data_IF_744897501425
#
_entry.id   IF_744897501425
#
_cell.length_a   1.000
_cell.length_b   1.000
_cell.length_c   1.000
_cell.angle_alpha   90.00
_cell.angle_beta   90.00
_cell.angle_gamma   90.00
#
_symmetry.space_group_name_H-M   'P 1'
#
loop_
_entity.id
_entity.type
_entity.pdbx_description
1 polymer ?
#
# COMPACT_ATOMS: atom_id res chain seq x y z
N UNK A 1 24.71 59.40 26.24
CA UNK A 1 23.53 59.13 24.81
C UNK A 1 23.72 57.62 24.60
N UNK A 2 22.79 56.62 24.06
CA UNK A 2 22.58 55.91 24.45
C UNK A 2 23.33 54.59 23.29
N UNK A 3 23.79 53.73 24.17
CA UNK A 3 24.46 52.40 23.13
C UNK A 3 22.97 51.47 23.04
N UNK A 4 23.24 51.15 21.92
CA UNK A 4 21.73 50.42 21.36
C UNK A 4 22.41 48.79 20.98
N UNK A 5 21.84 48.25 21.70
CA UNK A 5 22.39 46.74 21.37
C UNK A 5 21.56 46.11 20.74
N UNK A 6 21.89 45.67 19.85
CA UNK A 6 21.22 44.72 18.99
C UNK A 6 21.44 43.24 18.64
N UNK A 7 19.99 42.92 19.29
CA UNK A 7 20.23 41.58 19.62
C UNK A 7 19.37 40.78 18.31
N UNK A 8 20.35 39.44 17.93
CA UNK A 8 20.01 38.81 16.62
C UNK A 8 19.46 38.13 16.91
N UNK A 9 18.31 37.55 16.72
CA UNK A 9 17.44 35.94 16.83
C UNK A 9 17.83 35.52 15.92
N UNK A 10 18.27 33.61 16.10
CA UNK A 10 18.59 33.10 15.32
C UNK A 10 17.07 32.03 14.75
N UNK A 11 16.48 32.33 13.91
CA UNK A 11 15.42 31.32 13.92
C UNK A 11 15.37 29.82 13.44
N UNK A 12 15.76 28.67 14.36
CA UNK A 12 16.10 27.42 13.38
C UNK A 12 14.29 27.29 12.90
N UNK A 13 14.80 26.88 11.35
CA UNK A 13 13.77 26.35 10.49
C UNK A 13 13.99 24.53 11.33
N UNK A 14 12.81 24.04 11.50
CA UNK A 14 12.74 22.56 11.68
C UNK A 14 12.14 22.19 10.25
N UNK A 15 12.84 21.44 9.82
CA UNK A 15 12.80 20.91 8.47
C UNK A 15 12.12 19.62 8.67
N UNK A 16 10.95 19.64 8.65
CA UNK A 16 9.96 18.83 8.92
C UNK A 16 9.96 18.04 7.12
N UNK A 17 10.69 17.02 6.98
CA UNK A 17 11.03 16.09 5.71
C UNK A 17 9.67 15.35 5.50
N UNK A 18 8.71 16.23 4.80
CA UNK A 18 7.67 15.13 4.64
C UNK A 18 7.82 14.29 3.29
N UNK A 19 8.50 13.05 3.82
CA UNK A 19 8.35 11.56 3.18
C UNK A 19 6.77 11.44 2.37
N UNK A 20 6.95 11.74 1.14
CA UNK A 20 6.00 11.76 -0.15
C UNK A 20 5.41 10.51 0.14
N UNK A 21 3.86 10.07 -0.05
CA UNK A 21 3.18 9.06 -0.01
C UNK A 21 3.60 8.18 -1.14
N UNK A 22 4.09 6.94 -1.15
CA UNK A 22 4.10 5.92 -2.21
C UNK A 22 2.49 5.34 -2.59
N UNK A 23 2.41 5.75 -3.88
CA UNK A 23 1.46 5.18 -4.30
C UNK A 23 1.71 3.82 -5.51
N UNK A 24 0.72 3.12 -5.24
CA UNK A 24 1.09 1.63 -6.07
C UNK A 24 -0.06 1.47 -6.53
N UNK A 25 -0.57 1.36 -8.00
CA UNK A 25 -1.75 0.87 -8.48
C UNK A 25 -1.58 -0.38 -8.65
N UNK A 26 -2.97 -1.04 -7.96
CA UNK A 26 -3.47 -2.78 -7.99
C UNK A 26 -4.45 -2.73 -9.13
N UNK A 27 -4.39 -3.29 -10.31
CA UNK A 27 -5.13 -3.91 -10.78
C UNK A 27 -6.39 -5.02 -10.99
N UNK A 28 -7.22 -5.28 -10.80
CA UNK A 28 -7.82 -6.75 -10.02
C UNK A 28 -7.74 -7.78 -11.08
N UNK A 29 -7.51 -7.21 -12.24
CA UNK A 29 -7.56 -8.56 -13.16
C UNK A 29 -5.89 -9.11 -12.95
N UNK A 30 -4.70 -7.94 -13.52
CA UNK A 30 -3.52 -8.26 -13.51
C UNK A 30 -2.76 -9.13 -12.46
N UNK A 31 -3.15 -8.45 -10.93
CA UNK A 31 -2.93 -8.43 -9.59
C UNK A 31 -3.59 -9.75 -8.91
N UNK A 32 -4.59 -10.35 -9.64
CA UNK A 32 -5.25 -11.42 -8.99
C UNK A 32 -4.66 -12.73 -9.07
N UNK A 33 -4.64 -13.23 -7.61
CA UNK A 33 -4.24 -14.62 -7.58
C UNK A 33 -5.17 -15.25 -7.30
N UNK A 34 -6.09 -16.72 -7.97
CA UNK A 34 -6.97 -17.16 -7.47
C UNK A 34 -6.78 -18.43 -6.20
N UNK A 35 -7.71 -18.69 -5.67
CA UNK A 35 -7.86 -19.53 -4.50
C UNK A 35 -9.05 -20.07 -4.66
N UNK A 36 -9.24 -21.46 -4.58
CA UNK A 36 -7.37 -22.55 -3.76
C UNK A 36 -6.88 -22.57 -5.19
N UNK A 37 -5.50 -22.30 -5.25
CA UNK A 37 -4.30 -22.16 -6.62
C UNK A 37 -5.20 -23.34 -7.62
N UNK A 38 -6.16 -22.29 -8.76
CA UNK A 38 -6.67 -22.84 -9.86
C UNK A 38 -5.83 -22.92 -11.18
N UNK A 39 -6.49 -23.73 -11.93
CA UNK A 39 -6.16 -22.96 -13.98
C UNK A 39 -6.48 -21.75 -13.87
N UNK A 40 -6.84 -21.20 -13.48
CA UNK A 40 -7.70 -19.88 -14.24
C UNK A 40 -6.48 -18.80 -13.67
N UNK A 41 -6.20 -18.01 -15.00
CA UNK A 41 -5.39 -16.79 -15.41
C UNK A 41 -4.81 -15.82 -14.12
N UNK A 42 -3.32 -16.55 -13.42
CA UNK A 42 -2.93 -16.02 -12.41
C UNK A 42 -2.32 -14.81 -13.28
N UNK A 43 -3.09 -13.92 -12.34
CA UNK A 43 -1.97 -12.48 -12.65
C UNK A 43 -0.71 -12.87 -11.59
N UNK A 44 0.15 -11.18 -11.85
CA UNK A 44 1.18 -11.50 -10.64
C UNK A 44 1.21 -10.47 -9.60
N UNK A 45 1.47 -10.68 -8.45
CA UNK A 45 0.90 -9.91 -7.42
C UNK A 45 2.30 -8.71 -7.71
N UNK A 46 1.53 -7.38 -7.24
CA UNK A 46 2.50 -5.87 -7.60
C UNK A 46 3.48 -6.27 -6.70
N UNK A 47 5.13 -6.16 -6.91
CA UNK A 47 5.64 -5.74 -6.26
C UNK A 47 7.15 -4.60 -6.03
N UNK A 48 7.20 -4.42 -4.52
CA UNK A 48 7.60 -2.90 -4.51
C UNK A 48 8.80 -3.12 -3.35
N UNK A 49 9.84 -2.29 -3.31
CA UNK A 49 10.31 -2.59 -1.89
C UNK A 49 9.70 -1.03 -0.96
N UNK A 50 10.01 -1.50 0.39
CA UNK A 50 9.86 -0.76 1.58
C UNK A 50 10.86 -0.78 2.61
N UNK A 51 11.48 0.53 2.63
CA UNK A 51 12.72 0.24 3.88
C UNK A 51 12.14 0.14 4.75
N UNK A 52 12.75 -0.43 6.03
CA UNK A 52 12.64 0.11 7.62
C UNK A 52 11.88 0.88 7.85
N UNK A 53 10.98 0.80 8.29
CA UNK A 53 10.15 1.83 9.18
C UNK A 53 8.89 1.28 9.58
N UNK A 54 7.84 2.38 9.77
CA UNK A 54 6.23 2.33 10.14
C UNK A 54 5.71 3.07 9.87
N UNK A 55 4.39 2.34 8.59
CA UNK A 55 3.70 3.07 7.72
C UNK A 55 2.09 3.00 8.20
N UNK A 56 1.05 3.59 7.39
CA UNK A 56 0.16 3.57 7.51
C UNK A 56 -0.40 3.35 5.93
N UNK A 57 -1.06 2.32 5.39
CA UNK A 57 -1.07 1.50 4.14
C UNK A 57 -2.47 1.49 4.14
N UNK A 58 -3.44 1.81 3.06
CA UNK A 58 -4.66 1.85 3.09
C UNK A 58 -5.28 1.95 1.84
N UNK A 59 -6.19 1.63 0.95
CA UNK A 59 -6.15 1.75 -0.97
C UNK A 59 -7.55 2.92 -0.80
N UNK A 60 -7.37 3.68 -2.02
CA UNK A 60 -7.88 4.87 -2.25
C UNK A 60 -8.60 4.91 -3.31
N UNK A 61 -9.56 5.33 -4.23
CA UNK A 61 -9.73 5.26 -5.89
C UNK A 61 -10.05 4.09 -6.29
N UNK A 62 -10.86 2.96 -5.25
CA UNK A 62 -11.18 1.60 -5.62
C UNK A 62 -12.87 1.84 -6.58
N UNK A 63 -12.21 1.07 -7.90
CA UNK A 63 -13.34 0.48 -8.37
C UNK A 63 -13.37 -1.01 -8.77
N UNK A 64 -12.50 -1.58 -8.19
CA UNK A 64 -12.74 -2.99 -8.47
C UNK A 64 -13.57 -3.57 -8.13
N UNK A 65 -14.00 -4.90 -9.28
CA UNK A 65 -15.08 -5.79 -9.27
C UNK A 65 -15.39 -6.86 -10.13
N UNK A 66 -15.48 -8.23 -9.24
CA UNK A 66 -15.32 -10.06 -9.62
C UNK A 66 -16.46 -9.69 -10.42
N UNK A 67 -17.14 -8.95 -11.10
CA UNK A 67 -18.74 -9.04 -11.80
C UNK A 67 -18.39 -7.77 -13.10
N UNK A 68 -17.27 -7.44 -13.91
CA UNK A 68 -17.07 -6.37 -14.78
C UNK A 68 -18.03 -5.24 -14.95
N UNK A 69 -17.08 -4.57 -13.52
CA UNK A 69 -17.62 -3.22 -13.27
C UNK A 69 -19.15 -2.88 -12.54
N UNK A 70 -19.53 -4.25 -12.34
CA UNK A 70 -20.93 -3.90 -11.52
C UNK A 70 -20.38 -3.67 -9.54
N UNK A 71 -20.70 -2.46 -9.49
CA UNK A 71 -19.79 -2.04 -8.36
C UNK A 71 -21.15 -2.06 -6.66
N UNK A 72 -22.58 -2.14 -7.38
CA UNK A 72 -23.73 -1.55 -6.92
C UNK A 72 -24.92 -2.51 -6.62
N UNK A 73 -24.47 -3.73 -7.80
CA UNK A 73 -25.57 -4.98 -7.58
C UNK A 73 -24.84 -6.16 -7.72
N UNK A 74 -23.29 -6.25 -8.08
CA UNK A 74 -21.76 -7.17 -7.94
C UNK A 74 -21.40 -7.68 -6.84
N UNK A 75 -20.18 -8.16 -7.15
CA UNK A 75 -18.92 -8.60 -5.50
C UNK A 75 -17.73 -7.59 -6.10
N UNK A 76 -17.93 -6.58 -5.03
CA UNK A 76 -16.84 -5.47 -4.98
C UNK A 76 -15.57 -5.81 -4.83
N UNK A 77 -14.25 -5.89 -4.96
CA UNK A 77 -13.39 -6.06 -4.44
C UNK A 77 -12.68 -4.83 -3.37
N UNK A 78 -13.13 -4.87 -2.41
CA UNK A 78 -12.63 -3.86 -1.29
C UNK A 78 -11.51 -3.65 -0.75
N UNK A 79 -10.54 -4.98 -1.21
CA UNK A 79 -9.49 -5.57 -0.15
C UNK A 79 -8.51 -6.27 -1.29
N UNK A 80 -7.15 -5.49 -0.29
CA UNK A 80 -6.15 -5.95 -1.07
C UNK A 80 -5.14 -6.72 -0.02
N UNK A 81 -4.61 -7.29 -0.46
CA UNK A 81 -3.82 -8.46 0.33
C UNK A 81 -2.20 -7.95 0.27
N UNK A 82 -1.36 -7.57 1.42
CA UNK A 82 -0.27 -7.55 1.61
C UNK A 82 0.71 -8.51 2.40
N UNK A 83 1.73 -8.55 1.86
CA UNK A 83 2.62 -9.51 2.45
C UNK A 83 3.92 -9.30 2.51
N UNK A 84 4.83 -8.76 3.16
CA UNK A 84 6.03 -8.88 3.86
C UNK A 84 6.75 -9.30 4.51
N UNK A 85 8.24 -9.73 4.31
CA UNK A 85 9.73 -10.20 4.54
C UNK A 85 9.50 -11.48 3.67
N UNK A 86 9.27 -11.36 2.42
CA UNK A 86 9.38 -12.22 1.36
C UNK A 86 11.38 -12.36 1.27
N UNK A 87 11.71 -13.50 1.15
CA UNK A 87 13.07 -13.68 0.93
C UNK A 87 13.34 -14.67 2.33
N UNK A 88 15.13 -13.81 2.97
CA UNK A 88 15.99 -14.89 3.94
C UNK A 88 15.57 -14.04 5.25
N UNK A 89 14.75 -12.98 4.91
CA UNK A 89 13.70 -12.40 6.37
C UNK A 89 13.18 -13.91 7.34
N UNK A 90 12.94 -13.86 8.56
CA UNK A 90 12.51 -15.03 9.51
C UNK A 90 11.29 -14.67 9.74
N UNK A 91 10.88 -13.36 9.56
CA UNK A 91 9.40 -12.77 9.82
C UNK A 91 8.67 -12.48 8.67
N UNK A 92 7.87 -13.50 8.60
CA UNK A 92 6.93 -12.98 7.44
C UNK A 92 5.68 -12.63 7.79
N UNK A 93 5.07 -11.67 7.51
CA UNK A 93 3.84 -11.09 7.95
C UNK A 93 2.35 -11.02 6.82
N UNK A 94 1.26 -10.90 6.94
CA UNK A 94 0.36 -10.44 6.14
C UNK A 94 -0.45 -9.46 6.98
N UNK A 95 -1.27 -8.75 6.02
CA UNK A 95 -2.17 -7.81 6.12
C UNK A 95 -3.16 -7.91 5.27
N UNK A 96 -4.67 -7.54 5.71
CA UNK A 96 -5.84 -7.28 4.35
C UNK A 96 -5.76 -5.60 4.99
N UNK A 97 -5.74 -4.93 3.50
CA UNK A 97 -5.76 -3.70 3.08
C UNK A 97 -6.95 -3.03 2.55
N UNK A 98 -7.64 -2.19 3.15
CA UNK A 98 -8.68 -1.85 2.79
C UNK A 98 -8.72 -0.34 2.99
N UNK A 99 -9.65 0.82 2.54
CA UNK A 99 -10.31 1.94 2.51
C UNK A 99 -9.81 2.00 4.00
N UNK A 100 -9.97 1.83 4.93
CA UNK A 100 -8.90 2.14 6.73
C UNK A 100 -7.78 2.17 6.95
N UNK A 101 -6.83 2.72 6.92
CA UNK A 101 -5.91 3.12 7.14
C UNK A 101 -5.57 1.89 8.00
N UNK A 102 -4.27 0.79 7.70
CA UNK A 102 -3.56 0.11 8.42
C UNK A 102 -2.59 -0.09 8.98
N UNK A 103 -1.82 -0.12 9.64
CA UNK A 103 -0.32 0.20 10.68
C UNK A 103 0.46 -0.68 10.33
N UNK A 104 1.40 -0.66 9.48
CA UNK A 104 2.61 -2.31 9.10
C UNK A 104 4.05 -1.87 9.69
N UNK A 105 4.35 -2.49 10.26
CA UNK A 105 6.23 -1.94 10.57
C UNK A 105 7.07 -3.09 10.02
N UNK A 106 7.98 -2.50 9.12
CA UNK A 106 8.79 -3.12 8.35
C UNK A 106 10.14 -3.21 9.45
N UNK A 107 10.63 -4.23 9.53
CA UNK A 107 12.01 -4.73 10.68
C UNK A 107 12.99 -4.28 9.63
N UNK A 108 13.07 -4.66 8.21
CA UNK A 108 14.04 -4.63 7.22
C UNK A 108 13.79 -4.30 6.18
N UNK A 109 14.11 -3.83 5.39
CA UNK A 109 14.49 -3.01 4.77
C UNK A 109 13.59 -4.68 3.22
N UNK A 110 13.16 -4.56 2.43
CA UNK A 110 11.96 -5.90 2.01
C UNK A 110 11.71 -5.69 0.87
N UNK A 111 11.24 -7.03 -0.13
CA UNK A 111 10.35 -7.04 -1.18
C UNK A 111 9.23 -7.26 -0.17
N UNK A 112 7.79 -6.16 -0.76
CA UNK A 112 6.32 -6.48 -0.18
C UNK A 112 5.79 -7.04 -1.74
N UNK A 113 4.68 -8.05 -1.88
CA UNK A 113 3.89 -8.54 -2.23
C UNK A 113 2.39 -7.63 -2.34
N UNK A 114 1.95 -7.25 -3.25
CA UNK A 114 0.39 -7.06 -2.75
C UNK A 114 -0.53 -7.79 -3.81
N UNK A 115 -1.82 -8.23 -3.63
CA UNK A 115 -2.48 -8.78 -4.18
C UNK A 115 -3.85 -8.64 -4.38
N UNK A 116 -4.94 -9.25 -5.48
CA UNK A 116 -6.50 -9.42 -4.98
C UNK A 116 -6.45 -10.91 -5.02
N UNK A 117 -7.36 -11.16 -3.98
CA UNK A 117 -8.21 -12.69 -4.18
C UNK A 117 -9.00 -12.91 -4.79
N UNK A 118 -9.41 -13.84 -5.29
CA UNK A 118 -10.52 -14.51 -5.97
C UNK A 118 -11.06 -15.52 -6.43
N UNK A 119 -11.98 -16.08 -6.25
CA UNK A 119 -12.14 -17.66 -7.17
C UNK A 119 -11.69 -17.89 -8.87
N UNK A 120 -12.19 -16.68 -9.38
CA UNK A 120 -11.95 -16.67 -10.86
C UNK A 120 -11.51 -15.22 -11.21
N UNK A 121 -10.05 -14.73 -11.23
CA UNK A 121 -9.89 -13.84 -11.86
C UNK A 121 -9.90 -13.03 -13.11
N UNK A 122 -10.42 -14.24 -13.93
CA UNK A 122 -10.49 -13.85 -15.29
C UNK A 122 -11.94 -12.70 -15.67
N UNK A 123 -12.77 -12.71 -14.69
CA UNK A 123 -13.98 -11.41 -15.09
C UNK A 123 -13.77 -10.45 -13.78
N UNK A 124 -12.59 -10.11 -12.86
CA UNK A 124 -12.01 -8.72 -12.53
C UNK A 124 -11.60 -8.24 -13.37
N UNK A 125 -11.94 -6.44 -12.70
CA UNK A 125 -11.83 -5.52 -13.89
C UNK A 125 -11.82 -4.31 -12.50
N UNK A 126 -11.23 -2.80 -12.88
CA UNK A 126 -10.78 -2.03 -12.07
C UNK A 126 -9.43 -2.20 -11.45
N UNK A 127 -9.43 -1.30 -10.39
CA UNK A 127 -8.07 -0.67 -9.75
C UNK A 127 -8.23 -0.03 -8.64
N UNK A 128 -7.23 -0.12 -7.71
CA UNK A 128 -7.54 0.64 -6.67
C UNK A 128 -5.70 1.22 -6.70
N UNK A 129 -5.39 1.95 -5.85
CA UNK A 129 -4.77 2.72 -5.49
C UNK A 129 -4.16 2.63 -4.06
N UNK A 130 -3.11 1.73 -3.80
CA UNK A 130 -2.11 1.36 -2.26
C UNK A 130 -1.47 2.69 -2.48
N UNK A 131 -1.67 3.44 -0.87
CA UNK A 131 -1.29 4.16 -0.49
C UNK A 131 -0.92 3.93 1.21
N UNK A 132 0.66 4.46 0.99
CA UNK A 132 1.79 3.70 1.80
C UNK A 132 2.35 5.32 2.42
N UNK A 133 2.42 5.40 3.30
CA UNK A 133 2.49 6.61 3.94
C UNK A 133 3.57 6.29 5.04
N UNK A 134 4.83 6.66 5.03
CA UNK A 134 6.14 6.27 5.86
C UNK A 134 5.50 7.46 7.52
N UNK A 135 5.37 6.95 8.34
CA UNK A 135 5.23 7.74 9.59
C UNK A 135 6.53 7.55 10.28
N UNK A 136 7.62 7.00 10.29
CA UNK A 136 9.09 6.54 11.13
C UNK A 136 9.98 5.84 10.17
#
# INVERSE_FOLDING_TARGET
MNAKKTLVAFTAFIALSSQAATSININALQNCITSPPGTAAAGKPAQFQMQKGTYDVSITNNNMSCSSNDLGGGCAIDTVLLQGGLGYSTNRWGQSITSTPVRVYVDVTSTIIAWVSDDGCYNNTGQATLVINKIQ
#
